data_IF_417393300942
#
_entry.id   IF_417393300942
#
_cell.length_a   1.000
_cell.length_b   1.000
_cell.length_c   1.000
_cell.angle_alpha   90.00
_cell.angle_beta   90.00
_cell.angle_gamma   90.00
#
_symmetry.space_group_name_H-M   'P 1'
#
loop_
_entity.id
_entity.type
_entity.pdbx_description
1 polymer ?
#
# COMPACT_ATOMS: atom_id res chain seq x y z
N UNK A 1 69.62 23.18 44.79
CA UNK A 1 68.54 22.50 44.80
C UNK A 1 67.88 22.65 43.03
N UNK A 2 68.27 21.76 41.55
CA UNK A 2 67.33 22.24 40.93
C UNK A 2 66.33 20.75 40.78
N UNK A 3 65.10 21.82 40.60
CA UNK A 3 64.11 20.91 40.06
C UNK A 3 64.00 20.85 38.74
N UNK A 4 64.43 19.53 38.04
CA UNK A 4 64.37 19.01 36.98
C UNK A 4 62.55 19.17 36.45
N UNK A 5 62.15 19.63 35.55
CA UNK A 5 60.98 19.45 34.74
C UNK A 5 60.68 18.18 33.93
N UNK A 6 60.25 17.20 34.12
CA UNK A 6 60.20 16.44 32.69
C UNK A 6 58.96 16.70 32.68
N UNK A 7 59.45 17.05 30.86
CA UNK A 7 57.59 16.90 29.75
C UNK A 7 57.30 16.06 29.52
N UNK A 8 56.53 15.83 29.48
CA UNK A 8 55.99 14.32 28.71
C UNK A 8 55.69 14.66 27.35
N UNK A 9 56.59 13.57 26.75
CA UNK A 9 56.80 13.61 25.49
C UNK A 9 55.38 12.95 24.63
N UNK A 10 54.39 13.43 24.33
CA UNK A 10 53.18 12.48 23.61
C UNK A 10 54.03 12.21 22.37
N UNK A 11 53.56 10.84 21.83
CA UNK A 11 54.10 10.19 20.93
C UNK A 11 52.97 10.60 19.58
N UNK A 12 53.58 10.61 18.52
CA UNK A 12 52.31 11.22 17.73
C UNK A 12 52.05 9.80 16.97
N UNK A 13 52.14 8.97 17.48
CA UNK A 13 52.14 7.47 16.80
C UNK A 13 50.92 6.85 16.92
N UNK A 14 50.30 7.37 18.29
CA UNK A 14 48.95 6.66 19.02
C UNK A 14 48.01 6.95 18.17
N UNK A 15 47.73 8.62 18.19
CA UNK A 15 46.25 9.02 17.43
C UNK A 15 46.11 8.58 15.92
N UNK A 16 47.13 8.13 15.44
CA UNK A 16 46.85 7.65 13.60
C UNK A 16 46.34 6.43 13.96
N UNK A 17 46.78 5.62 14.26
CA UNK A 17 46.06 3.82 14.15
C UNK A 17 44.80 3.77 14.40
N UNK A 18 43.92 4.91 15.85
CA UNK A 18 43.20 4.88 16.00
C UNK A 18 41.92 5.29 15.39
N UNK A 19 42.35 6.46 14.46
CA UNK A 19 41.48 6.87 13.19
C UNK A 19 41.03 6.32 12.07
N UNK A 20 42.39 4.99 11.48
CA UNK A 20 41.96 4.56 10.89
C UNK A 20 41.07 3.24 10.73
N UNK A 21 41.02 2.61 11.96
CA UNK A 21 40.52 1.51 12.41
C UNK A 21 38.79 1.88 13.03
N UNK A 22 38.12 3.47 13.28
CA UNK A 22 37.49 3.88 13.24
C UNK A 22 36.81 4.06 11.40
N UNK A 23 37.17 4.48 10.84
CA UNK A 23 37.16 5.02 9.18
C UNK A 23 36.71 3.62 8.61
N UNK A 24 37.34 2.21 8.82
CA UNK A 24 36.98 1.08 8.35
C UNK A 24 36.11 0.32 8.42
N UNK A 25 35.55 0.49 9.77
CA UNK A 25 34.65 0.37 10.40
C UNK A 25 33.68 0.84 9.81
N UNK A 26 33.26 1.94 9.74
CA UNK A 26 32.24 3.06 9.53
C UNK A 26 31.43 2.58 7.90
N UNK A 27 32.77 2.37 6.89
CA UNK A 27 32.27 2.34 5.53
C UNK A 27 31.70 1.13 5.45
N UNK A 28 31.84 -0.33 6.47
CA UNK A 28 32.09 -1.26 5.99
C UNK A 28 30.58 -1.31 6.70
N UNK A 29 29.95 -0.76 7.58
CA UNK A 29 28.69 -0.58 8.39
C UNK A 29 27.29 0.22 7.10
N UNK A 30 28.32 1.04 6.35
CA UNK A 30 27.75 2.12 5.74
C UNK A 30 27.10 0.82 4.12
N UNK A 31 27.90 0.33 3.87
CA UNK A 31 28.33 -0.56 3.17
C UNK A 31 26.97 -2.11 3.12
N UNK A 32 26.78 -2.55 4.53
CA UNK A 32 26.05 -3.13 5.02
C UNK A 32 24.09 -2.39 4.99
N UNK A 33 24.65 -1.56 5.31
CA UNK A 33 23.54 -0.67 5.22
C UNK A 33 22.55 -0.21 3.98
N UNK A 34 23.41 -0.12 3.09
CA UNK A 34 23.05 0.18 1.45
C UNK A 34 22.81 -1.37 0.96
N UNK A 35 23.57 -2.22 1.21
CA UNK A 35 23.18 -3.68 0.91
C UNK A 35 21.62 -4.03 1.46
N UNK A 36 21.55 -3.68 2.49
CA UNK A 36 19.81 -4.02 3.35
C UNK A 36 19.12 -3.27 2.35
N UNK A 37 19.23 -1.70 2.07
CA UNK A 37 18.60 -1.11 1.88
C UNK A 37 18.20 -1.52 0.64
N UNK A 38 18.94 -1.57 -0.36
CA UNK A 38 18.85 -2.26 -1.75
C UNK A 38 17.71 -4.05 -1.70
N UNK A 39 18.14 -4.43 -0.73
CA UNK A 39 17.05 -5.51 -0.95
C UNK A 39 15.74 -5.37 -0.70
N UNK A 40 16.10 -4.74 0.50
CA UNK A 40 14.01 -4.16 0.81
C UNK A 40 14.06 -3.54 -0.50
N UNK A 41 14.25 -2.44 -1.04
CA UNK A 41 14.17 -2.04 -2.00
C UNK A 41 13.03 -2.83 -3.32
N UNK A 42 14.40 -4.17 -3.36
CA UNK A 42 14.19 -4.67 -4.38
C UNK A 42 13.21 -5.84 -4.04
N UNK A 43 12.64 -6.03 -2.92
CA UNK A 43 11.70 -6.73 -2.05
C UNK A 43 10.05 -6.27 -2.42
N UNK A 44 10.57 -5.00 -2.24
CA UNK A 44 8.87 -4.32 -2.04
C UNK A 44 9.04 -3.77 -3.67
N UNK A 45 9.76 -3.40 -4.40
CA UNK A 45 9.47 -3.81 -5.98
C UNK A 45 8.69 -4.72 -6.41
N UNK A 46 8.74 -6.06 -5.82
CA UNK A 46 8.67 -7.20 -6.20
C UNK A 46 7.15 -7.80 -5.78
N UNK A 47 6.82 -7.09 -4.70
CA UNK A 47 5.76 -7.39 -3.54
C UNK A 47 5.00 -6.40 -4.02
N UNK A 48 5.31 -4.88 -4.45
CA UNK A 48 4.35 -4.08 -4.89
C UNK A 48 3.57 -4.66 -5.92
N UNK A 49 4.02 -4.89 -7.02
CA UNK A 49 3.36 -5.10 -8.33
C UNK A 49 2.69 -6.59 -8.64
N UNK A 50 2.48 -7.36 -7.35
CA UNK A 50 1.91 -8.19 -7.15
C UNK A 50 0.34 -8.21 -7.08
N UNK A 51 -0.66 -7.94 -8.09
CA UNK A 51 -2.24 -7.52 -7.72
C UNK A 51 -2.73 -9.12 -7.29
N UNK A 52 -3.49 -8.64 -6.42
CA UNK A 52 -4.37 -9.40 -6.08
C UNK A 52 -5.06 -10.54 -6.77
N UNK A 53 -5.19 -11.80 -6.78
CA UNK A 53 -5.48 -12.68 -8.03
C UNK A 53 -6.99 -12.48 -7.72
N UNK A 54 -7.46 -11.90 -6.99
CA UNK A 54 -9.26 -12.28 -7.31
C UNK A 54 -9.57 -10.64 -8.08
N UNK A 55 -8.84 -9.48 -8.03
CA UNK A 55 -8.60 -8.64 -8.37
C UNK A 55 -8.50 -8.36 -10.15
N UNK A 56 -6.93 -9.00 -10.11
CA UNK A 56 -6.77 -9.67 -11.67
C UNK A 56 -8.01 -10.29 -12.18
N UNK A 57 -8.81 -11.13 -11.95
CA UNK A 57 -9.58 -12.42 -12.14
C UNK A 57 -10.80 -11.39 -12.45
N UNK A 58 -11.57 -10.84 -11.32
CA UNK A 58 -12.54 -10.15 -11.56
C UNK A 58 -12.59 -9.21 -12.46
N UNK A 59 -11.39 -8.25 -13.18
CA UNK A 59 -10.71 -7.48 -13.99
C UNK A 59 -10.72 -8.05 -15.35
N UNK A 60 -10.41 -9.42 -15.50
CA UNK A 60 -10.55 -10.12 -16.88
C UNK A 60 -12.04 -10.34 -17.56
N UNK A 61 -13.20 -10.45 -16.28
CA UNK A 61 -14.27 -10.78 -16.30
C UNK A 61 -14.92 -9.23 -16.98
N UNK A 62 -15.86 -10.09 -18.24
CA UNK A 62 -17.20 -9.10 -18.34
C UNK A 62 -17.67 -9.27 -17.94
N UNK A 63 -18.34 -7.84 -17.17
CA UNK A 63 -19.86 -7.75 -16.37
C UNK A 63 -20.87 -7.01 -17.01
N UNK A 64 -22.20 -7.92 -16.76
CA UNK A 64 -23.56 -7.61 -16.72
C UNK A 64 -23.96 -6.92 -15.58
N UNK A 65 -24.60 -5.28 -16.46
CA UNK A 65 -25.00 -4.14 -15.77
C UNK A 65 -25.82 -4.67 -15.15
N UNK A 66 -27.08 -5.21 -15.98
CA UNK A 66 -28.52 -5.97 -15.58
C UNK A 66 -28.24 -6.80 -14.54
N UNK A 67 -27.56 -7.74 -14.20
CA UNK A 67 -26.64 -8.43 -13.15
C UNK A 67 -26.06 -7.90 -11.76
N UNK A 68 -25.37 -6.60 -11.85
CA UNK A 68 -25.44 -5.82 -11.28
C UNK A 68 -26.16 -5.37 -10.34
N UNK A 69 -27.07 -4.58 -10.85
CA UNK A 69 -28.02 -4.08 -10.73
C UNK A 69 -29.10 -4.88 -9.45
N UNK A 70 -29.82 -6.18 -10.44
CA UNK A 70 -30.01 -7.37 -9.28
C UNK A 70 -29.26 -7.27 -8.40
N UNK A 71 -27.71 -7.23 -7.77
CA UNK A 71 -26.75 -7.29 -7.17
C UNK A 71 -27.10 -6.52 -5.84
N UNK A 72 -27.31 -5.19 -6.65
CA UNK A 72 -27.33 -3.99 -6.21
C UNK A 72 -28.36 -3.94 -5.37
N UNK A 73 -29.54 -4.40 -5.42
CA UNK A 73 -30.89 -3.63 -5.21
C UNK A 73 -31.12 -5.21 -3.95
N UNK A 74 -30.38 -5.98 -4.10
CA UNK A 74 -31.02 -6.78 -3.20
C UNK A 74 -29.72 -6.27 -1.58
N UNK A 75 -28.57 -5.88 -2.02
CA UNK A 75 -27.47 -5.60 -1.24
C UNK A 75 -27.36 -4.48 -0.45
N UNK A 76 -27.70 -3.36 -1.76
CA UNK A 76 -26.86 -1.92 -1.61
C UNK A 76 -27.96 -0.46 -1.59
N UNK A 77 -29.28 -1.17 -1.38
CA UNK A 77 -29.95 -0.30 -1.59
C UNK A 77 -30.42 0.18 -0.14
N UNK A 78 -30.23 -0.26 0.50
CA UNK A 78 -30.55 0.04 2.34
C UNK A 78 -29.60 1.47 2.37
N UNK A 79 -28.70 1.06 2.11
CA UNK A 79 -27.79 2.59 2.54
C UNK A 79 -27.42 3.09 1.03
N UNK A 80 -27.17 2.93 0.31
CA UNK A 80 -27.19 3.61 -0.68
C UNK A 80 -28.43 4.42 -1.80
N UNK A 81 -29.31 3.89 -1.31
CA UNK A 81 -30.92 4.27 -1.99
C UNK A 81 -31.03 3.55 -3.07
N UNK A 82 -32.68 3.38 -3.26
CA UNK A 82 -32.87 2.74 -4.63
C UNK A 82 -32.06 2.98 -6.03
N UNK A 83 -32.27 5.04 -5.95
CA UNK A 83 -31.85 5.26 -7.28
C UNK A 83 -30.06 5.38 -7.02
N UNK A 84 -29.15 4.58 -6.00
CA UNK A 84 -27.79 4.82 -6.03
C UNK A 84 -27.67 6.56 -5.02
N UNK A 85 -28.44 7.41 -5.39
CA UNK A 85 -28.05 8.64 -4.80
C UNK A 85 -27.51 8.96 -3.46
N UNK A 86 -27.55 8.00 -2.77
CA UNK A 86 -27.11 7.98 -1.12
C UNK A 86 -28.43 7.85 -0.50
N UNK A 87 -27.96 7.55 0.67
CA UNK A 87 -29.44 7.28 2.21
C UNK A 87 -28.49 7.55 3.39
N UNK A 88 -27.84 6.53 4.02
CA UNK A 88 -26.95 5.93 5.01
C UNK A 88 -25.78 6.37 4.60
N UNK A 89 -25.33 5.74 3.14
CA UNK A 89 -24.08 5.97 2.67
C UNK A 89 -24.15 7.01 1.43
N UNK A 90 -23.08 7.21 0.79
CA UNK A 90 -22.47 8.35 -0.36
C UNK A 90 -23.72 7.83 -1.37
N UNK A 91 -23.90 9.21 -2.38
CA UNK A 91 -24.06 9.18 -3.85
C UNK A 91 -23.26 8.36 -4.49
N UNK A 92 -23.40 7.52 -5.25
CA UNK A 92 -22.76 6.45 -6.27
C UNK A 92 -22.41 7.12 -7.80
N UNK A 93 -23.09 8.02 -7.98
CA UNK A 93 -22.99 8.22 -9.33
C UNK A 93 -21.47 8.57 -9.83
N UNK A 94 -20.69 8.89 -10.68
CA UNK A 94 -19.39 9.43 -10.67
C UNK A 94 -18.52 8.60 -9.87
N UNK A 95 -18.91 7.36 -9.27
CA UNK A 95 -17.99 6.64 -8.44
C UNK A 95 -17.19 5.84 -9.18
N UNK A 96 -17.59 5.59 -10.15
CA UNK A 96 -16.33 4.75 -11.86
C UNK A 96 -15.65 6.01 -11.93
N UNK A 97 -15.62 7.20 -11.98
CA UNK A 97 -14.72 8.34 -12.35
C UNK A 97 -13.77 9.05 -11.43
N UNK A 98 -14.56 8.54 -10.01
CA UNK A 98 -13.89 9.21 -9.18
C UNK A 98 -12.59 8.11 -8.10
N UNK A 99 -13.33 7.22 -8.37
CA UNK A 99 -12.67 5.79 -7.73
C UNK A 99 -12.01 4.66 -9.05
N UNK A 100 -11.09 4.30 -8.64
CA UNK A 100 -10.35 3.04 -9.58
C UNK A 100 -11.37 1.62 -9.86
N UNK A 101 -11.74 1.08 -10.63
CA UNK A 101 -12.28 -0.35 -10.30
C UNK A 101 -11.06 -1.23 -8.84
N UNK A 102 -10.11 -1.39 -8.81
CA UNK A 102 -9.72 -1.40 -8.07
C UNK A 102 -9.77 -1.17 -6.35
N UNK A 103 -10.35 0.23 -5.86
CA UNK A 103 -10.82 0.75 -5.18
C UNK A 103 -11.92 0.47 -4.82
N UNK A 104 -12.48 0.75 -5.75
CA UNK A 104 -14.31 0.12 -5.73
C UNK A 104 -14.15 -1.40 -5.01
N UNK A 105 -13.33 -2.10 -5.95
CA UNK A 105 -13.16 -4.00 -5.29
C UNK A 105 -13.20 -3.70 -3.97
N UNK A 106 -12.15 -3.16 -3.72
CA UNK A 106 -11.88 -2.82 -2.45
C UNK A 106 -12.12 -2.64 -1.07
N UNK A 107 -12.93 -1.85 -1.42
CA UNK A 107 -14.13 -0.64 -0.54
C UNK A 107 -14.73 -1.92 -0.56
N UNK A 108 -15.75 -2.34 -1.44
CA UNK A 108 -16.86 -3.48 -1.13
C UNK A 108 -16.40 -4.74 -0.54
N UNK A 109 -15.25 -5.18 -0.48
CA UNK A 109 -15.03 -6.65 0.14
C UNK A 109 -14.19 -6.17 1.16
N UNK A 110 -14.26 -5.25 1.58
CA UNK A 110 -13.40 -5.03 3.16
C UNK A 110 -14.36 -3.88 4.01
N UNK A 111 -15.59 -3.36 3.14
CA UNK A 111 -15.89 -2.27 4.19
C UNK A 111 -15.14 -1.41 4.69
N UNK A 112 -14.23 -0.69 4.29
CA UNK A 112 -13.45 -0.09 4.76
C UNK A 112 -13.48 1.25 5.14
N UNK A 113 -14.87 1.92 4.70
CA UNK A 113 -15.34 3.25 5.06
C UNK A 113 -16.74 2.65 6.06
N UNK A 114 -16.87 2.40 7.69
CA UNK A 114 -16.77 2.06 8.54
C UNK A 114 -18.69 2.92 8.53
N UNK A 115 -20.06 3.09 8.29
CA UNK A 115 -20.62 1.76 8.56
C UNK A 115 -21.18 0.54 7.64
N UNK A 116 -20.57 0.82 6.43
CA UNK A 116 -20.31 -0.06 5.11
C UNK A 116 -19.81 -1.56 5.84
N UNK A 117 -20.49 -2.68 5.31
CA UNK A 117 -19.96 -3.65 6.34
C UNK A 117 -19.40 -4.41 4.73
N UNK A 118 -18.55 -5.26 4.86
CA UNK A 118 -17.94 -5.64 3.43
C UNK A 118 -18.73 -7.02 3.36
N UNK A 119 -18.50 -7.10 1.79
CA UNK A 119 -19.02 -8.04 0.81
C UNK A 119 -18.16 -9.09 0.36
N UNK A 120 -18.27 -10.42 0.72
CA UNK A 120 -17.65 -11.17 0.08
C UNK A 120 -18.45 -12.25 -0.94
N UNK A 121 -17.97 -12.05 -2.50
CA UNK A 121 -19.06 -12.00 -3.45
C UNK A 121 -17.57 -12.86 -4.39
N UNK A 122 -18.13 -13.71 -5.50
CA UNK A 122 -17.19 -14.32 -6.57
C UNK A 122 -16.75 -13.45 -7.58
N UNK A 123 -15.74 -13.85 -8.42
CA UNK A 123 -15.03 -12.64 -9.43
C UNK A 123 -16.28 -12.15 -9.98
N UNK A 124 -17.29 -13.01 -10.80
CA UNK A 124 -18.31 -12.29 -11.91
C UNK A 124 -18.79 -11.29 -10.87
N UNK A 125 -19.67 -12.04 -10.11
CA UNK A 125 -20.14 -10.88 -9.72
C UNK A 125 -20.08 -9.52 -8.90
N UNK A 126 -18.51 -9.57 -8.78
CA UNK A 126 -18.17 -7.87 -8.72
C UNK A 126 -18.14 -7.11 -9.91
N UNK A 127 -17.43 -7.96 -11.21
CA UNK A 127 -17.61 -7.41 -12.48
C UNK A 127 -19.19 -7.31 -13.03
N UNK A 128 -20.26 -7.82 -12.53
CA UNK A 128 -21.39 -7.44 -12.75
C UNK A 128 -21.62 -6.46 -11.87
N UNK A 129 -21.19 -5.51 -10.22
CA UNK A 129 -21.58 -4.93 -10.04
C UNK A 129 -20.56 -3.55 -10.55
N UNK A 130 -19.69 -4.10 -10.64
CA UNK A 130 -18.96 -3.15 -11.54
C UNK A 130 -19.16 -2.49 -12.66
N UNK A 131 -20.11 -3.47 -13.20
CA UNK A 131 -20.79 -2.91 -14.92
C UNK A 131 -22.19 -1.91 -14.57
N UNK A 132 -22.45 -2.07 -13.13
CA UNK A 132 -23.75 -1.61 -13.11
C UNK A 132 -23.29 -0.27 -12.51
N UNK A 133 -22.13 -0.36 -11.65
CA UNK A 133 -22.00 1.20 -10.79
C UNK A 133 -21.44 2.25 -12.10
N UNK A 134 -20.63 1.30 -13.05
CA UNK A 134 -19.92 2.51 -14.36
C UNK A 134 -21.38 2.83 -15.13
N UNK A 135 -22.68 2.20 -15.57
CA UNK A 135 -23.69 2.62 -15.74
C UNK A 135 -24.38 3.78 -15.14
N UNK A 136 -24.22 4.26 -13.91
CA UNK A 136 -25.11 4.91 -13.12
C UNK A 136 -24.35 6.65 -13.85
N UNK A 137 -22.98 6.73 -14.58
CA UNK A 137 -22.28 8.14 -15.15
C UNK A 137 -23.60 8.56 -16.36
#
# INVERSE_FOLDING_TARGET
MFHEREFPVKDPSSSAVTQQENSTSFARSALILVGIALIILLLWLLGVFQDDPYIKETLSLEGSSANGERLFRVNCVGCHGISAKGLLGPDLHEVSENLSQKQIINQVMQGRTPPMPSFQMDPQKMADLLAYLDSLN
#
